data_IF_666163188507
#
_entry.id   IF_666163188507
#
_cell.length_a   1.000
_cell.length_b   1.000
_cell.length_c   1.000
_cell.angle_alpha   90.00
_cell.angle_beta   90.00
_cell.angle_gamma   90.00
#
_symmetry.space_group_name_H-M   'P 1'
#
loop_
_entity.id
_entity.type
_entity.pdbx_description
1 polymer ?
#
# COMPACT_ATOMS: atom_id res chain seq x y z
N UNK A 1 -6.88 -23.30 0.98
CA UNK A 1 -5.75 -24.06 0.18
C UNK A 1 -4.72 -23.10 -0.99
N UNK A 2 -5.53 -22.59 -1.93
CA UNK A 2 -4.25 -21.97 -2.89
C UNK A 2 -3.50 -20.75 -2.45
N UNK A 3 -4.05 -20.13 -1.43
CA UNK A 3 -3.55 -18.96 -0.83
C UNK A 3 -1.96 -19.35 -0.41
N UNK A 4 -2.20 -20.24 0.56
CA UNK A 4 -0.72 -20.83 1.34
C UNK A 4 0.06 -21.37 0.41
N UNK A 5 -0.40 -22.04 -0.74
CA UNK A 5 0.89 -22.64 -1.98
C UNK A 5 1.05 -21.58 -2.46
N UNK A 6 0.83 -20.48 -2.93
CA UNK A 6 1.21 -19.18 -3.56
C UNK A 6 1.79 -18.38 -2.67
N UNK A 7 1.27 -18.48 -1.54
CA UNK A 7 2.73 -17.74 -0.81
C UNK A 7 4.13 -18.40 -0.34
N UNK A 8 4.48 -19.77 -0.16
CA UNK A 8 5.19 -20.22 -0.26
C UNK A 8 5.52 -20.06 -1.68
N UNK A 9 5.42 -20.77 -2.11
CA UNK A 9 6.10 -20.18 -4.02
C UNK A 9 6.81 -18.81 -3.90
N UNK A 10 5.98 -17.93 -3.72
CA UNK A 10 7.00 -16.30 -4.01
C UNK A 10 7.82 -16.22 -2.92
N UNK A 11 7.74 -16.56 -1.37
CA UNK A 11 8.82 -16.92 -0.68
C UNK A 11 10.15 -17.28 -1.20
N UNK A 12 10.26 -18.65 -1.88
CA UNK A 12 10.81 -19.53 -2.52
C UNK A 12 11.79 -18.21 -3.39
N UNK A 13 11.07 -17.52 -4.23
CA UNK A 13 10.93 -16.59 -5.03
C UNK A 13 12.46 -15.56 -4.41
N UNK A 14 11.70 -15.19 -3.25
CA UNK A 14 12.69 -13.90 -2.63
C UNK A 14 13.74 -14.55 -1.74
N UNK A 15 13.81 -16.08 -1.65
CA UNK A 15 14.60 -16.64 -0.55
C UNK A 15 16.41 -15.82 -1.08
N UNK A 16 17.08 -15.58 -0.55
CA UNK A 16 18.50 -15.16 -0.89
C UNK A 16 18.19 -13.34 -1.80
N UNK A 17 17.78 -13.46 -1.83
CA UNK A 17 16.97 -11.63 -2.26
C UNK A 17 17.27 -10.26 -1.07
N UNK A 18 17.78 -11.12 0.12
CA UNK A 18 17.75 -10.33 1.61
C UNK A 18 16.51 -9.82 2.40
N UNK A 19 15.27 -10.43 1.63
CA UNK A 19 13.85 -10.06 1.62
C UNK A 19 13.46 -10.76 3.13
N UNK A 20 13.09 -10.48 3.97
CA UNK A 20 13.17 -11.06 5.47
C UNK A 20 11.49 -11.06 5.70
N UNK A 21 11.29 -12.31 5.93
CA UNK A 21 9.93 -12.60 6.20
C UNK A 21 9.15 -12.24 7.71
N UNK A 22 8.17 -10.88 7.83
CA UNK A 22 7.81 -11.12 8.85
C UNK A 22 5.92 -11.14 9.02
N UNK A 23 5.89 -11.86 10.21
CA UNK A 23 4.11 -11.93 10.61
C UNK A 23 3.68 -9.83 11.33
N UNK A 24 3.07 -9.75 10.74
CA UNK A 24 2.21 -8.73 10.95
C UNK A 24 0.85 -9.19 11.78
N UNK A 25 0.12 -7.79 12.84
CA UNK A 25 -0.77 -8.25 13.19
C UNK A 25 -2.19 -8.15 12.95
N UNK A 26 -3.31 -8.60 13.00
CA UNK A 26 -4.72 -8.40 12.58
C UNK A 26 -5.18 -7.28 12.93
N UNK A 27 -5.29 -7.20 14.24
CA UNK A 27 -5.72 -6.00 15.04
C UNK A 27 -4.45 -5.07 15.35
N UNK A 28 -5.19 -4.06 14.88
CA UNK A 28 -4.07 -2.45 14.98
C UNK A 28 -5.18 -1.35 15.50
N UNK A 29 -4.47 -0.28 15.68
CA UNK A 29 -5.57 1.24 16.39
C UNK A 29 -5.70 1.23 15.37
N UNK A 30 -7.05 2.02 15.21
CA UNK A 30 -7.72 2.27 14.34
C UNK A 30 -7.10 3.74 13.86
N UNK A 31 -6.80 4.83 14.63
CA UNK A 31 -6.23 5.94 14.33
C UNK A 31 -4.81 5.91 13.51
N UNK A 32 -4.29 5.01 13.77
CA UNK A 32 -3.11 4.62 13.00
C UNK A 32 -3.30 4.58 11.32
N UNK A 33 -4.11 3.68 10.76
CA UNK A 33 -4.71 4.04 9.54
C UNK A 33 -5.87 5.23 9.57
N UNK A 34 -6.73 5.59 9.94
CA UNK A 34 -6.86 7.12 9.67
C UNK A 34 -5.94 8.38 9.49
N UNK A 35 -4.96 8.19 10.10
CA UNK A 35 -4.30 9.54 10.20
C UNK A 35 -3.50 8.95 8.96
N UNK A 36 -3.56 8.35 8.25
CA UNK A 36 -2.65 7.97 6.93
C UNK A 36 -3.59 7.96 5.72
N UNK A 37 -4.87 7.08 5.99
CA UNK A 37 -5.51 7.38 4.79
C UNK A 37 -6.66 7.92 4.91
N UNK A 38 -6.61 9.20 5.68
CA UNK A 38 -8.15 9.84 6.27
C UNK A 38 -9.35 9.98 6.43
N UNK A 39 -9.72 10.45 7.44
CA UNK A 39 -10.87 10.44 8.04
C UNK A 39 -12.22 9.44 7.23
N UNK A 40 -12.22 9.78 5.55
CA UNK A 40 -13.04 8.97 5.12
C UNK A 40 -12.71 7.98 4.47
N UNK A 41 -11.44 7.14 4.92
CA UNK A 41 -11.59 5.44 5.14
C UNK A 41 -12.10 4.98 5.97
N UNK A 42 -12.44 5.67 7.09
CA UNK A 42 -12.61 5.09 8.29
C UNK A 42 -14.17 3.76 7.66
N UNK A 43 -15.21 4.39 6.55
CA UNK A 43 -16.31 3.23 6.38
C UNK A 43 -16.15 2.66 5.59
N UNK A 44 -14.70 2.10 5.72
CA UNK A 44 -14.02 1.02 4.80
C UNK A 44 -13.82 -0.09 6.19
N UNK A 45 -13.39 0.22 7.26
CA UNK A 45 -12.77 -0.30 8.48
C UNK A 45 -13.72 -0.97 9.47
N UNK A 46 -13.29 -2.07 9.49
CA UNK A 46 -14.19 -2.95 10.88
C UNK A 46 -13.35 -2.87 12.20
N UNK A 47 -14.22 -1.77 12.04
CA UNK A 47 -13.56 -1.34 13.73
C UNK A 47 -14.23 -1.28 14.99
N UNK A 48 -13.49 -1.60 16.31
CA UNK A 48 -13.90 -1.99 17.66
C UNK A 48 -13.80 -1.55 18.38
N UNK A 49 -14.48 -1.26 19.41
CA UNK A 49 -13.53 -1.35 21.24
C UNK A 49 -13.05 -2.32 21.47
N UNK A 50 -12.04 -2.43 22.42
CA UNK A 50 -11.41 -3.20 23.39
C UNK A 50 -12.14 -2.72 24.62
N UNK A 51 -11.33 -3.83 25.73
CA UNK A 51 -11.98 -3.62 27.64
C UNK A 51 -11.97 -2.03 28.27
N UNK A 52 -10.62 -1.79 27.57
CA UNK A 52 -10.48 -0.10 27.72
C UNK A 52 -11.06 0.79 26.93
N UNK A 53 -11.89 0.68 26.12
CA UNK A 53 -12.17 1.38 25.33
C UNK A 53 -11.55 2.02 24.29
N UNK A 54 -10.29 1.33 23.94
CA UNK A 54 -9.17 1.89 22.87
C UNK A 54 -9.66 1.46 21.67
N UNK A 55 -10.27 2.53 20.28
CA UNK A 55 -10.24 2.13 19.23
C UNK A 55 -9.66 1.59 18.37
N UNK A 56 -10.07 -0.02 18.39
CA UNK A 56 -9.06 -0.59 17.39
C UNK A 56 -9.82 -1.32 16.14
N UNK A 57 -9.30 -1.83 15.19
CA UNK A 57 -9.73 -2.61 13.52
C UNK A 57 -9.01 -4.02 13.39
N UNK A 58 -9.65 -4.18 12.91
CA UNK A 58 -9.38 -5.29 11.44
C UNK A 58 -8.25 -4.36 10.59
N UNK A 59 -7.05 -5.01 10.17
CA UNK A 59 -6.05 -4.25 9.51
C UNK A 59 -6.53 -4.21 7.73
N UNK A 60 -7.10 -3.00 7.57
CA UNK A 60 -7.26 -3.14 5.94
C UNK A 60 -6.55 -3.16 4.90
N UNK A 61 -5.18 -3.01 5.52
CA UNK A 61 -3.87 -3.45 4.24
C UNK A 61 -2.68 -3.71 5.12
N UNK A 62 -1.82 -4.55 4.61
CA UNK A 62 -0.45 -4.78 5.54
C UNK A 62 0.73 -3.84 5.18
N UNK A 63 0.53 -3.08 4.59
CA UNK A 63 1.53 -2.07 3.62
C UNK A 63 1.77 -0.91 4.92
N UNK A 64 0.96 -0.49 5.54
CA UNK A 64 0.63 0.42 6.80
C UNK A 64 1.45 -0.46 8.03
N UNK A 65 0.42 -1.67 8.59
CA UNK A 65 1.10 -2.19 9.38
C UNK A 65 2.46 -2.66 9.39
N UNK A 66 3.28 -3.31 7.95
CA UNK A 66 4.38 -3.26 8.00
C UNK A 66 4.99 -2.14 8.45
N UNK A 67 4.96 -0.86 7.89
CA UNK A 67 5.67 0.07 8.40
C UNK A 67 5.34 0.84 10.10
N UNK A 68 4.27 0.25 10.47
CA UNK A 68 4.41 0.72 11.54
C UNK A 68 5.73 -0.52 12.71
N UNK A 69 5.09 -1.71 12.08
CA UNK A 69 6.30 -2.34 13.09
C UNK A 69 7.53 -2.20 12.92
N UNK A 70 8.35 -1.46 11.29
CA UNK A 70 9.50 -0.94 11.22
C UNK A 70 9.98 0.35 12.34
N UNK A 71 8.81 1.19 12.24
CA UNK A 71 8.90 2.41 13.51
C UNK A 71 9.29 1.70 14.54
N UNK A 72 8.00 0.88 15.31
CA UNK A 72 7.71 0.68 16.17
C UNK A 72 9.25 -0.33 17.15
N UNK A 73 10.19 -1.12 16.24
CA UNK A 73 11.31 -1.14 16.25
C UNK A 73 12.51 -0.77 16.06
N UNK A 74 12.39 0.80 16.05
CA UNK A 74 13.54 1.65 16.21
C UNK A 74 14.09 1.30 15.02
N UNK A 75 14.05 1.08 13.78
CA UNK A 75 15.15 0.45 13.03
C UNK A 75 15.12 1.92 12.12
N UNK A 76 16.85 1.75 12.14
CA UNK A 76 17.78 2.81 11.74
C UNK A 76 18.49 2.67 10.59
N UNK A 77 17.93 1.95 9.41
CA UNK A 77 18.67 1.68 8.28
C UNK A 77 17.82 1.15 7.41
N UNK A 78 18.26 0.47 6.16
CA UNK A 78 17.47 -0.43 4.94
C UNK A 78 17.21 -1.41 5.36
N UNK A 79 15.75 -1.84 5.52
CA UNK A 79 15.38 -3.31 5.23
C UNK A 79 14.38 -3.56 4.14
N UNK A 80 14.45 -5.13 4.45
CA UNK A 80 13.95 -5.50 2.76
C UNK A 80 12.82 -6.59 4.02
N UNK A 81 11.82 -6.53 4.08
CA UNK A 81 10.67 -7.02 4.00
C UNK A 81 9.81 -7.75 3.29
N UNK A 82 9.56 -9.32 3.59
CA UNK A 82 7.88 -9.78 3.45
C UNK A 82 6.93 -10.29 3.58
N UNK A 83 5.88 -9.90 3.55
CA UNK A 83 4.60 -10.59 4.18
C UNK A 83 3.68 -11.07 3.40
N UNK A 84 3.20 -11.75 4.06
CA UNK A 84 1.60 -12.12 3.67
C UNK A 84 0.65 -12.49 4.70
N UNK A 85 -0.40 -12.30 4.55
CA UNK A 85 -2.22 -12.39 4.92
C UNK A 85 -2.85 -11.80 4.54
N UNK A 86 -4.10 -11.34 5.39
CA UNK A 86 -5.58 -11.42 5.30
C UNK A 86 -5.87 -9.74 5.38
N UNK A 87 -6.13 -9.04 4.55
CA UNK A 87 -6.68 -7.68 5.06
C UNK A 87 -8.23 -8.25 5.16
N UNK A 88 -8.62 -6.58 5.91
CA UNK A 88 -10.05 -6.71 5.61
C UNK A 88 -10.83 -5.26 5.63
N UNK A 89 -11.56 -5.30 4.49
CA UNK A 89 -12.17 -3.98 4.26
C UNK A 89 -13.87 -4.41 4.10
N UNK A 90 -14.44 -3.10 4.44
CA UNK A 90 -16.23 -3.22 3.76
C UNK A 90 -15.96 -2.70 2.53
N UNK A 91 -16.90 -3.52 1.72
CA UNK A 91 -16.82 -2.83 0.40
C UNK A 91 -18.46 -2.08 0.14
N UNK A 92 -18.07 -1.28 -0.71
CA UNK A 92 -20.05 -0.69 -1.26
C UNK A 92 -20.48 -1.75 -2.13
N UNK A 93 -19.70 -2.65 -2.97
CA UNK A 93 -20.52 -3.57 -3.51
C UNK A 93 -20.75 -4.93 -2.85
N UNK A 94 -21.93 -5.25 -2.81
CA UNK A 94 -21.86 -6.58 -2.02
C UNK A 94 -21.86 -8.10 -2.43
N UNK A 95 -20.78 -7.64 -3.52
CA UNK A 95 -20.21 -8.73 -4.41
C UNK A 95 -18.81 -8.83 -4.29
N UNK A 96 -18.19 -7.80 -3.74
CA UNK A 96 -16.82 -7.59 -3.42
C UNK A 96 -16.36 -8.57 -2.19
N UNK A 97 -15.35 -9.60 -2.17
CA UNK A 97 -14.93 -10.09 -0.33
C UNK A 97 -14.86 -9.07 0.42
N UNK A 98 -15.08 -9.51 1.18
CA UNK A 98 -14.46 -8.69 2.14
C UNK A 98 -12.91 -8.84 3.36
N UNK A 99 -12.72 -10.30 3.00
CA UNK A 99 -11.23 -10.53 3.09
C UNK A 99 -10.90 -11.14 1.92
N UNK A 100 -9.39 -10.18 1.80
CA UNK A 100 -8.60 -9.93 0.95
C UNK A 100 -6.88 -11.27 1.21
N UNK A 101 -6.40 -11.77 0.61
CA UNK A 101 -4.98 -12.12 0.35
C UNK A 101 -4.29 -11.51 -0.14
N UNK A 102 -3.21 -10.60 0.85
CA UNK A 102 -2.14 -10.15 -0.18
C UNK A 102 -0.72 -10.85 0.34
N UNK A 103 0.14 -10.23 -0.13
CA UNK A 103 1.53 -10.20 -0.62
C UNK A 103 2.11 -9.04 -0.45
N UNK A 104 3.04 -8.74 0.18
CA UNK A 104 3.64 -7.31 -0.24
C UNK A 104 5.30 -7.71 0.04
N UNK A 105 6.36 -6.92 -0.41
CA UNK A 105 7.58 -6.56 -0.83
C UNK A 105 7.52 -5.15 -0.22
N UNK A 106 8.39 -4.93 0.97
CA UNK A 106 8.61 -3.68 1.31
C UNK A 106 10.23 -3.10 1.11
N UNK A 107 10.59 -1.90 0.83
CA UNK A 107 12.17 -1.73 1.24
C UNK A 107 11.78 -0.20 1.96
N UNK A 108 12.27 -0.27 3.12
CA UNK A 108 12.48 0.59 4.22
C UNK A 108 13.40 1.13 4.87
N UNK A 109 13.58 2.53 4.71
CA UNK A 109 14.90 3.37 5.73
C UNK A 109 16.18 3.61 4.38
N UNK A 110 15.58 3.16 2.99
CA UNK A 110 16.55 3.12 2.30
C UNK A 110 16.97 4.63 1.72
N UNK A 111 18.52 4.95 1.45
CA UNK A 111 18.97 6.16 0.85
C UNK A 111 18.62 6.33 -1.00
N UNK A 112 18.36 5.67 -1.43
CA UNK A 112 18.45 5.20 -2.76
C UNK A 112 17.06 4.70 -3.51
N UNK A 113 16.36 5.58 -3.72
CA UNK A 113 14.62 5.04 -3.81
C UNK A 113 15.34 4.59 -5.34
N UNK A 114 16.06 4.96 -6.18
CA UNK A 114 15.51 4.56 -7.96
C UNK A 114 15.88 2.87 -7.52
N UNK A 115 17.27 2.59 -7.20
CA UNK A 115 17.94 0.99 -7.23
C UNK A 115 16.36 0.42 -6.24
N UNK A 116 16.06 0.88 -5.27
CA UNK A 116 14.93 0.31 -4.83
C UNK A 116 13.82 -0.14 -5.69
N UNK A 117 13.10 1.27 -5.93
CA UNK A 117 11.71 0.93 -7.05
C UNK A 117 12.19 -0.26 -8.02
N UNK A 118 13.64 -0.20 -8.69
CA UNK A 118 13.69 -0.98 -10.12
C UNK A 118 13.70 -2.81 -8.84
N UNK A 119 14.39 -3.09 -8.16
CA UNK A 119 14.22 -3.98 -7.24
C UNK A 119 12.87 -4.76 -6.74
N UNK A 120 11.95 -3.57 -6.33
CA UNK A 120 11.16 -3.93 -5.71
C UNK A 120 9.74 -4.32 -7.24
N UNK A 121 10.06 -3.47 -8.18
CA UNK A 121 9.24 -3.88 -9.70
C UNK A 121 9.79 -5.78 -10.23
N UNK A 122 10.97 -5.17 -10.31
CA UNK A 122 11.47 -7.03 -10.68
C UNK A 122 11.50 -8.14 -9.58
N UNK A 123 11.08 -7.68 -8.40
CA UNK A 123 11.00 -8.72 -7.33
C UNK A 123 9.31 -9.44 -7.40
N UNK A 124 8.44 -8.15 -7.47
CA UNK A 124 7.26 -8.44 -8.31
C UNK A 124 6.46 -9.10 -9.50
N UNK A 125 7.28 -8.57 -10.23
CA UNK A 125 7.49 -9.40 -11.31
C UNK A 125 8.19 -10.94 -11.85
N UNK A 126 9.10 -11.03 -11.20
CA UNK A 126 9.80 -12.70 -11.26
C UNK A 126 8.79 -13.36 -10.17
N UNK A 127 8.06 -12.97 -9.27
CA UNK A 127 7.06 -13.26 -7.93
C UNK A 127 5.67 -13.76 -9.09
N UNK A 128 5.37 -12.91 -9.66
CA UNK A 128 4.02 -13.24 -10.51
C UNK A 128 4.29 -14.53 -11.38
N UNK A 129 5.67 -14.32 -12.62
CA UNK A 129 5.92 -15.04 -13.16
C UNK A 129 6.17 -16.81 -12.47
N UNK A 130 6.70 -17.00 -11.58
CA UNK A 130 6.73 -18.29 -10.62
C UNK A 130 5.85 -18.61 -10.50
N UNK A 131 4.44 -18.15 -10.39
CA UNK A 131 2.94 -18.35 -10.34
C UNK A 131 2.44 -18.78 -11.64
N UNK A 132 3.19 -18.49 -12.55
CA UNK A 132 2.83 -19.26 -13.91
C UNK A 132 1.70 -17.93 -14.70
N UNK A 133 1.88 -16.77 -14.17
CA UNK A 133 0.89 -15.62 -14.61
C UNK A 133 2.35 -15.06 -15.75
N UNK A 134 1.64 -15.38 -17.14
CA UNK A 134 2.83 -15.27 -18.34
C UNK A 134 2.34 -13.96 -18.83
N UNK A 135 1.37 -13.56 -18.89
CA UNK A 135 1.11 -12.35 -19.60
C UNK A 135 0.31 -11.30 -18.30
N UNK A 136 0.68 -10.01 -18.59
CA UNK A 136 -0.07 -8.82 -17.78
C UNK A 136 0.93 -7.28 -18.12
N UNK A 137 0.27 -6.39 -17.64
CA UNK A 137 0.46 -4.89 -18.35
C UNK A 137 0.56 -4.35 -16.86
N UNK A 138 2.22 -3.88 -17.08
CA UNK A 138 2.91 -3.15 -15.97
C UNK A 138 2.55 -1.84 -16.54
N UNK A 139 1.54 -0.97 -15.32
CA UNK A 139 1.67 0.34 -15.61
C UNK A 139 2.29 1.29 -14.07
N UNK A 140 3.79 2.27 -14.91
CA UNK A 140 3.48 3.38 -13.72
C UNK A 140 3.37 4.37 -13.97
N UNK A 141 2.99 4.70 -12.70
CA UNK A 141 2.44 5.81 -12.53
C UNK A 141 3.70 7.37 -11.83
N UNK A 142 3.59 8.43 -12.38
CA UNK A 142 4.44 9.12 -11.60
C UNK A 142 4.05 10.26 -11.34
N UNK A 143 3.90 10.93 -9.85
CA UNK A 143 3.57 11.92 -9.46
C UNK A 143 4.46 13.34 -10.02
N UNK A 144 5.39 13.77 -10.05
CA UNK A 144 6.30 13.98 -10.57
C UNK A 144 6.52 14.92 -11.94
N UNK A 145 5.36 14.32 -12.86
CA UNK A 145 5.09 14.12 -14.59
C UNK A 145 3.85 15.61 -14.31
N UNK A 146 2.99 15.16 -13.66
CA UNK A 146 2.14 15.62 -13.50
C UNK A 146 2.07 17.08 -12.84
N UNK A 147 3.33 17.43 -11.52
CA UNK A 147 3.11 18.48 -10.51
C UNK A 147 4.35 19.34 -12.05
N UNK A 148 4.91 18.89 -12.36
CA UNK A 148 5.94 19.20 -13.53
C UNK A 148 5.11 19.97 -14.97
N UNK A 149 4.30 19.39 -14.65
CA UNK A 149 2.85 19.71 -15.94
C UNK A 149 2.02 21.33 -15.30
N UNK A 150 1.57 21.09 -14.13
CA UNK A 150 0.46 21.81 -13.41
C UNK A 150 1.50 23.23 -12.95
N UNK A 151 2.80 22.81 -12.70
CA UNK A 151 3.90 24.00 -12.63
C UNK A 151 4.04 24.84 -13.69
N UNK A 152 3.95 24.67 -15.17
CA UNK A 152 4.39 24.99 -16.21
C UNK A 152 3.26 25.99 -16.55
N UNK A 153 1.82 25.32 -15.98
CA UNK A 153 0.50 26.15 -16.21
C UNK A 153 0.55 27.71 -15.81
N UNK A 154 0.22 28.50 -16.82
CA UNK A 154 -0.29 29.91 -16.43
C UNK A 154 -1.59 30.06 -15.82
N UNK A 155 -1.36 29.56 -14.38
CA UNK A 155 -2.58 30.03 -13.58
C UNK A 155 -2.50 30.41 -12.31
N UNK A 156 -3.04 31.07 -11.68
CA UNK A 156 -2.81 31.16 -10.11
C UNK A 156 -2.55 30.45 -9.95
N UNK A 157 -2.03 30.45 -8.80
CA UNK A 157 -1.19 29.65 -7.33
C UNK A 157 -2.50 28.81 -7.03
N UNK A 158 -3.05 29.59 -6.14
CA UNK A 158 -4.55 29.00 -5.89
C UNK A 158 -4.90 27.80 -6.46
N UNK A 159 -5.40 27.69 -8.17
CA UNK A 159 -5.74 26.78 -8.69
C UNK A 159 -4.83 25.75 -8.98
N UNK A 160 -3.08 26.23 -9.26
CA UNK A 160 -1.88 25.08 -9.13
C UNK A 160 -2.42 24.36 -7.70
N UNK A 161 -2.76 25.02 -6.73
CA UNK A 161 -3.02 24.45 -4.80
C UNK A 161 -4.14 23.32 -4.99
N UNK A 162 -5.56 23.90 -5.71
CA UNK A 162 -6.30 23.16 -5.95
C UNK A 162 -6.19 21.67 -6.55
N UNK A 163 -5.49 21.63 -7.99
CA UNK A 163 -5.51 20.86 -8.94
C UNK A 163 -4.25 20.04 -8.20
N UNK A 164 -2.95 20.17 -7.75
CA UNK A 164 -2.26 19.35 -6.60
C UNK A 164 -3.09 18.41 -5.96
N UNK A 165 -4.20 19.05 -4.68
CA UNK A 165 -4.73 18.80 -3.62
C UNK A 165 -5.77 17.77 -4.03
N UNK A 166 -6.38 17.61 -5.36
CA UNK A 166 -7.54 16.95 -6.01
C UNK A 166 -7.51 16.21 -6.82
N UNK A 167 -5.93 15.92 -7.42
CA UNK A 167 -5.86 15.27 -8.74
C UNK A 167 -5.95 13.76 -8.56
N UNK A 168 -6.64 13.19 -7.13
CA UNK A 168 -6.67 12.14 -6.78
C UNK A 168 -8.29 11.48 -6.69
N UNK A 169 -9.20 12.66 -7.14
CA UNK A 169 -10.27 13.15 -7.06
C UNK A 169 -11.15 13.11 -8.36
N UNK A 170 -11.77 11.61 -9.00
CA UNK A 170 -11.31 12.10 -10.66
C UNK A 170 -12.54 12.91 -10.93
N UNK A 171 -13.93 12.69 -10.49
CA UNK A 171 -14.85 13.47 -10.92
C UNK A 171 -14.62 15.46 -10.81
N UNK A 172 -14.00 15.14 -9.54
CA UNK A 172 -13.89 16.66 -8.72
C UNK A 172 -13.02 17.53 -9.53
N UNK A 173 -12.00 16.41 -10.01
CA UNK A 173 -10.60 17.28 -10.80
C UNK A 173 -11.09 17.19 -12.07
N UNK A 174 -11.67 16.51 -12.75
CA UNK A 174 -11.86 16.96 -13.89
C UNK A 174 -13.37 17.92 -14.26
N UNK A 175 -14.13 18.01 -13.06
CA UNK A 175 -15.42 19.63 -12.61
C UNK A 175 -14.00 21.01 -12.70
N UNK A 176 -12.64 20.75 -11.99
CA UNK A 176 -11.74 21.96 -12.42
C UNK A 176 -11.23 22.17 -12.93
N UNK A 177 -10.93 21.26 -14.02
CA UNK A 177 -10.31 21.53 -15.72
C UNK A 177 -11.59 21.72 -16.57
N UNK A 178 -12.43 21.41 -16.07
CA UNK A 178 -13.42 22.30 -17.11
C UNK A 178 -14.00 23.17 -17.04
#
# INVERSE_FOLDING_TARGET
MKSKNSSEKILKSVKGKGFRYIELPSVIETNHIVQRSGENFRKFIFSFKDQNGNELCLRPDLTIVSCLRYLENNFKGKEKIFYSGQAYRKSRNKKDSIIRDQIGFEIIGSKNEKIDDKEIINTSLNSLKNLKYSSGKLTLGNVEIFNLLISKLDIPKRWKLRLYRHFWREDYFNDLLX
#
